data_IF_319164443692
#
_entry.id   IF_319164443692
#
_cell.length_a   1.000
_cell.length_b   1.000
_cell.length_c   1.000
_cell.angle_alpha   90.00
_cell.angle_beta   90.00
_cell.angle_gamma   90.00
#
_symmetry.space_group_name_H-M   'P 1'
#
loop_
_entity.id
_entity.type
_entity.pdbx_description
1 polymer ?
#
# COMPACT_ATOMS: atom_id res chain seq x y z
N UNK A 1 32.78 3.57 -71.03
CA UNK A 1 33.65 4.28 -71.24
C UNK A 1 33.90 5.19 -70.68
N UNK A 2 34.75 5.92 -69.73
CA UNK A 2 36.23 5.51 -69.69
C UNK A 2 36.67 5.75 -68.16
N UNK A 3 37.86 4.97 -68.17
CA UNK A 3 38.92 5.29 -66.60
C UNK A 3 39.54 6.27 -66.96
N UNK A 4 40.16 6.96 -65.79
CA UNK A 4 40.90 8.17 -65.36
C UNK A 4 41.43 7.55 -64.00
N UNK A 5 42.64 6.75 -63.75
CA UNK A 5 43.22 6.57 -62.82
C UNK A 5 44.57 7.43 -62.65
N UNK A 6 44.60 7.95 -61.69
CA UNK A 6 45.81 8.42 -60.86
C UNK A 6 46.09 8.62 -60.30
N UNK A 7 47.73 8.04 -59.88
CA UNK A 7 48.37 7.03 -59.29
C UNK A 7 48.96 8.10 -57.90
N UNK A 8 49.75 7.75 -56.85
CA UNK A 8 51.11 8.25 -55.84
C UNK A 8 50.76 9.33 -55.36
N UNK A 9 51.98 9.27 -54.18
CA UNK A 9 52.14 8.50 -53.05
C UNK A 9 51.96 8.77 -51.95
N UNK A 10 51.93 7.73 -50.90
CA UNK A 10 52.03 7.87 -49.55
C UNK A 10 53.51 8.31 -49.41
N UNK A 11 54.57 8.87 -48.09
CA UNK A 11 53.95 8.26 -47.25
C UNK A 11 54.00 9.51 -45.75
N UNK A 12 53.61 8.75 -44.36
CA UNK A 12 54.59 8.92 -43.47
C UNK A 12 53.64 9.07 -41.96
N UNK A 13 53.86 8.10 -41.12
CA UNK A 13 53.60 8.09 -39.82
C UNK A 13 53.82 9.16 -39.34
N UNK A 14 52.34 9.35 -38.23
CA UNK A 14 53.11 9.87 -36.80
C UNK A 14 51.10 9.01 -36.21
N UNK A 15 52.41 8.58 -35.04
CA UNK A 15 52.66 8.38 -33.53
C UNK A 15 50.84 7.84 -33.41
N UNK A 16 51.00 6.60 -32.77
CA UNK A 16 50.16 6.18 -31.38
C UNK A 16 50.39 7.02 -30.72
N UNK A 17 48.98 7.70 -30.10
CA UNK A 17 48.73 8.12 -28.90
C UNK A 17 47.53 7.86 -27.97
N UNK A 18 47.83 6.70 -28.09
CA UNK A 18 46.69 6.16 -26.97
C UNK A 18 47.06 6.91 -25.60
N UNK A 19 45.87 7.80 -25.46
CA UNK A 19 45.77 8.75 -24.20
C UNK A 19 43.86 7.42 -23.59
N UNK A 20 44.38 6.52 -22.92
CA UNK A 20 43.35 5.44 -22.25
C UNK A 20 42.56 6.79 -21.39
N UNK A 21 41.31 7.39 -21.93
CA UNK A 21 40.84 7.78 -20.70
C UNK A 21 39.99 6.71 -19.87
N UNK A 22 40.95 6.85 -18.63
CA UNK A 22 40.70 6.07 -17.24
C UNK A 22 38.76 6.78 -17.33
N UNK A 23 37.78 6.33 -17.36
CA UNK A 23 36.17 6.98 -16.77
C UNK A 23 36.19 6.09 -15.75
N UNK A 24 36.53 6.84 -14.61
CA UNK A 24 36.09 5.95 -13.00
C UNK A 24 34.62 6.20 -12.83
N UNK A 25 34.33 5.17 -13.31
CA UNK A 25 32.77 4.73 -12.92
C UNK A 25 32.38 4.88 -11.23
N UNK A 26 32.80 5.82 -10.43
CA UNK A 26 32.14 5.45 -9.11
C UNK A 26 30.81 4.66 -9.19
N UNK A 27 30.86 3.10 -8.78
CA UNK A 27 29.80 2.96 -8.53
C UNK A 27 29.50 3.33 -7.55
N UNK A 28 28.09 3.88 -7.74
CA UNK A 28 27.35 4.11 -6.82
C UNK A 28 26.45 3.34 -6.23
N UNK A 29 26.80 2.13 -5.44
CA UNK A 29 25.57 1.25 -4.37
C UNK A 29 24.87 1.97 -3.40
N UNK A 30 24.17 2.15 -4.22
CA UNK A 30 23.03 2.80 -3.54
C UNK A 30 22.18 1.69 -3.58
N UNK A 31 23.05 0.80 -1.91
CA UNK A 31 22.04 -0.45 -1.19
C UNK A 31 20.77 -0.11 -0.81
N UNK A 32 19.81 -0.60 -1.35
CA UNK A 32 18.34 -0.75 -0.82
C UNK A 32 18.43 -0.51 0.13
N UNK A 33 18.42 -0.34 1.43
CA UNK A 33 18.22 -0.43 2.73
C UNK A 33 16.66 -0.43 2.81
N UNK A 34 16.67 -1.82 2.92
CA UNK A 34 15.22 -2.66 3.42
C UNK A 34 14.95 -2.65 4.76
N UNK A 35 14.57 -0.96 5.21
CA UNK A 35 14.71 -0.93 6.88
C UNK A 35 13.24 -1.53 7.38
N UNK A 36 13.30 -1.82 8.46
CA UNK A 36 11.68 -2.54 9.31
C UNK A 36 10.84 -2.08 9.16
N UNK A 37 9.92 -2.60 9.12
CA UNK A 37 8.33 -2.47 8.60
C UNK A 37 8.74 -1.23 9.61
N UNK A 38 7.79 0.31 8.48
CA UNK A 38 7.83 1.55 9.05
C UNK A 38 7.32 1.75 10.41
N UNK A 39 7.02 1.27 11.55
CA UNK A 39 6.41 1.96 12.80
C UNK A 39 5.60 3.19 12.71
N UNK A 40 4.41 2.91 12.48
CA UNK A 40 3.53 4.11 11.32
C UNK A 40 3.57 5.41 12.53
N UNK A 41 4.40 5.89 12.79
CA UNK A 41 4.45 7.19 13.57
C UNK A 41 3.45 8.32 13.94
N UNK A 42 2.51 8.03 14.20
CA UNK A 42 1.27 8.88 13.72
C UNK A 42 1.86 10.65 14.46
N UNK A 43 1.46 11.03 13.66
CA UNK A 43 2.04 12.92 13.78
C UNK A 43 1.14 13.17 15.20
N UNK A 44 1.71 13.90 15.92
CA UNK A 44 1.19 14.86 16.48
C UNK A 44 -0.12 15.48 16.94
N UNK A 45 -0.32 15.78 15.20
CA UNK A 45 -1.71 16.60 14.75
C UNK A 45 -2.70 15.55 14.72
N UNK A 46 -2.20 14.34 14.01
CA UNK A 46 -3.41 13.25 14.21
C UNK A 46 -3.71 12.09 15.72
N UNK A 47 -2.31 12.44 16.51
CA UNK A 47 -3.21 12.29 17.65
C UNK A 47 -3.88 13.25 18.69
N UNK A 48 -3.74 14.16 18.37
CA UNK A 48 -4.76 15.13 19.06
C UNK A 48 -5.99 15.20 18.55
N UNK A 49 -6.20 14.62 17.57
CA UNK A 49 -7.69 15.07 17.14
C UNK A 49 -8.39 13.56 17.47
N UNK A 50 -7.61 12.64 17.97
CA UNK A 50 -8.54 11.36 19.03
C UNK A 50 -8.75 11.60 19.76
N UNK A 51 -9.98 10.67 20.31
CA UNK A 51 -10.52 10.27 21.71
C UNK A 51 -9.55 9.83 22.93
N UNK A 52 -9.40 9.79 24.17
CA UNK A 52 -8.39 9.93 25.25
C UNK A 52 -9.22 8.29 25.08
N UNK A 53 -10.03 7.54 24.88
CA UNK A 53 -9.80 6.29 24.68
C UNK A 53 -9.92 5.57 23.65
N UNK A 54 -9.75 6.20 22.53
CA UNK A 54 -8.79 5.72 21.43
C UNK A 54 -7.91 5.77 21.28
N UNK A 55 -7.11 7.01 21.96
CA UNK A 55 -5.68 6.86 21.81
C UNK A 55 -5.13 5.77 22.71
N UNK A 56 -5.61 5.26 23.31
CA UNK A 56 -5.33 4.33 25.06
C UNK A 56 -5.75 2.98 24.32
N UNK A 57 -6.60 2.83 23.73
CA UNK A 57 -6.89 1.67 22.59
C UNK A 57 -5.94 1.34 21.44
N UNK A 58 -4.90 2.21 21.25
CA UNK A 58 -3.94 1.97 20.53
C UNK A 58 -2.02 2.43 20.53
N UNK A 59 -2.02 2.48 22.09
CA UNK A 59 -1.08 2.68 22.73
C UNK A 59 0.14 2.05 22.43
N UNK A 60 -0.18 0.17 22.46
CA UNK A 60 0.18 -0.71 22.99
C UNK A 60 0.31 -1.19 21.45
N UNK A 61 -0.09 -0.35 20.29
CA UNK A 61 -0.16 -0.87 18.92
C UNK A 61 -0.91 -2.53 18.71
N UNK A 62 -1.98 -2.91 19.42
CA UNK A 62 -2.80 -4.00 19.41
C UNK A 62 -4.41 -3.66 19.94
N UNK A 63 -4.93 -3.73 18.98
CA UNK A 63 -6.32 -3.58 19.41
C UNK A 63 -6.97 -4.69 19.84
N UNK A 64 -7.87 -4.83 21.01
CA UNK A 64 -8.64 -6.22 21.57
C UNK A 64 -9.79 -5.61 20.97
N UNK A 65 -10.67 -7.22 20.64
CA UNK A 65 -11.80 -6.99 20.78
C UNK A 65 -12.95 -6.08 21.19
N UNK A 66 -12.89 -6.20 22.79
CA UNK A 66 -13.06 -4.99 23.21
C UNK A 66 -13.04 -3.81 22.58
N UNK A 67 -11.90 -3.04 22.09
CA UNK A 67 -11.27 -2.06 22.14
C UNK A 67 -12.34 -1.87 20.77
N UNK A 68 -12.13 -3.01 19.99
CA UNK A 68 -12.68 -2.50 18.64
C UNK A 68 -14.34 -2.21 18.50
N UNK A 69 -14.95 -3.03 19.50
CA UNK A 69 -15.96 -2.95 19.65
C UNK A 69 -16.48 -1.66 20.38
N UNK A 70 -16.15 -1.03 21.44
CA UNK A 70 -16.26 0.37 22.19
C UNK A 70 -15.76 1.58 21.31
N UNK A 71 -14.58 1.46 19.93
CA UNK A 71 -14.68 2.37 19.26
C UNK A 71 -15.81 2.82 18.60
N UNK A 72 -16.15 1.50 17.86
CA UNK A 72 -16.95 1.36 16.71
C UNK A 72 -18.75 1.85 17.76
N UNK A 73 -18.72 1.66 19.19
CA UNK A 73 -19.75 1.99 19.65
C UNK A 73 -19.90 3.22 20.03
N UNK A 74 -18.52 3.42 20.46
CA UNK A 74 -18.56 5.44 20.48
C UNK A 74 -18.45 6.46 19.14
N UNK A 75 -18.29 5.61 17.99
CA UNK A 75 -18.33 6.24 16.84
C UNK A 75 -19.83 6.54 16.24
N UNK A 76 -20.46 5.39 16.87
CA UNK A 76 -22.17 5.29 16.45
C UNK A 76 -22.86 6.07 17.58
N UNK A 77 -22.69 6.39 18.65
CA UNK A 77 -22.82 7.26 19.38
C UNK A 77 -22.86 9.05 19.16
N UNK A 78 -21.90 9.04 18.21
CA UNK A 78 -21.40 10.84 18.34
C UNK A 78 -22.00 10.83 16.97
N UNK A 79 -22.30 9.68 16.32
CA UNK A 79 -23.12 10.43 14.93
C UNK A 79 -24.28 10.65 15.45
N UNK A 80 -25.58 9.76 16.63
CA UNK A 80 -26.58 9.84 17.03
C UNK A 80 -26.85 11.25 17.81
N UNK A 81 -25.77 11.43 18.60
CA UNK A 81 -25.70 13.09 18.89
C UNK A 81 -25.93 14.09 17.79
N UNK A 82 -25.03 13.74 16.64
CA UNK A 82 -25.24 14.54 15.60
C UNK A 82 -26.50 14.78 15.00
N UNK A 83 -27.42 13.37 15.41
CA UNK A 83 -28.83 13.40 14.79
C UNK A 83 -28.57 12.26 13.17
N UNK A 84 -27.70 11.71 12.99
CA UNK A 84 -27.40 10.85 12.02
C UNK A 84 -27.26 8.85 12.95
N UNK A 85 -28.44 8.43 11.78
CA UNK A 85 -28.17 6.60 12.26
C UNK A 85 -27.27 6.19 11.30
N UNK A 86 -26.69 5.02 11.33
CA UNK A 86 -25.85 4.21 10.61
C UNK A 86 -26.85 2.86 10.61
N UNK A 87 -26.79 2.75 9.25
CA UNK A 87 -27.23 1.55 8.66
C UNK A 87 -26.50 0.26 9.18
N UNK A 88 -26.62 -0.56 10.04
CA UNK A 88 -26.27 -1.79 10.38
C UNK A 88 -26.34 -2.89 9.46
N UNK A 89 -24.58 -3.17 8.36
CA UNK A 89 -25.12 -3.81 7.77
C UNK A 89 -24.78 -5.87 8.71
N UNK A 90 -23.80 -5.77 9.20
CA UNK A 90 -23.82 -6.30 10.44
C UNK A 90 -22.24 -6.76 10.72
N UNK A 91 -21.65 -7.63 10.93
CA UNK A 91 -20.04 -8.69 11.74
C UNK A 91 -19.60 -9.39 10.64
N UNK A 92 -19.90 -9.24 9.50
CA UNK A 92 -18.90 -11.18 8.69
C UNK A 92 -17.43 -10.59 9.12
N UNK A 93 -17.08 -12.17 9.51
CA UNK A 93 -15.15 -12.38 9.96
C UNK A 93 -14.65 -11.06 11.38
N UNK A 94 -16.10 -10.81 11.85
CA UNK A 94 -15.37 -9.57 12.82
C UNK A 94 -15.41 -8.56 12.86
N UNK A 95 -15.48 -8.21 11.32
CA UNK A 95 -15.27 -6.47 10.75
C UNK A 95 -16.27 -5.92 11.32
N UNK A 96 -16.84 -4.72 11.96
CA UNK A 96 -18.26 -4.18 11.70
C UNK A 96 -18.36 -3.73 9.90
N UNK A 97 -19.75 -4.19 9.37
CA UNK A 97 -20.43 -3.59 8.00
C UNK A 97 -21.17 -2.68 8.36
N UNK A 98 -21.65 -1.36 7.78
CA UNK A 98 -22.52 -0.30 7.92
C UNK A 98 -22.36 0.37 6.93
N UNK A 99 -23.71 1.07 6.39
CA UNK A 99 -23.95 1.97 5.34
C UNK A 99 -24.17 3.36 6.25
N UNK A 100 -23.42 4.85 5.69
CA UNK A 100 -23.27 6.09 6.55
C UNK A 100 -24.21 6.68 5.66
N UNK A 101 -24.92 7.37 5.86
CA UNK A 101 -26.23 8.18 5.23
C UNK A 101 -25.94 8.91 4.44
N UNK A 102 -26.03 9.37 3.68
CA UNK A 102 -24.83 10.74 2.53
C UNK A 102 -25.51 11.91 3.26
N UNK A 103 -26.19 12.80 3.88
CA UNK A 103 -26.82 13.97 4.52
C UNK A 103 -25.58 13.90 6.15
N UNK A 104 -25.00 12.79 6.57
CA UNK A 104 -23.87 12.60 7.80
C UNK A 104 -22.53 12.85 7.08
N UNK A 105 -22.38 12.31 5.46
CA UNK A 105 -21.15 12.91 4.91
C UNK A 105 -21.21 14.09 4.88
N UNK A 106 -22.19 14.56 4.03
CA UNK A 106 -22.47 16.40 3.16
C UNK A 106 -21.91 16.91 4.99
N UNK A 107 -22.56 16.88 6.01
CA UNK A 107 -22.30 17.43 7.14
C UNK A 107 -21.14 17.04 7.85
N UNK A 108 -20.10 16.68 7.28
CA UNK A 108 -18.86 16.30 7.62
C UNK A 108 -18.81 15.47 9.07
N UNK A 109 -20.29 14.97 9.37
CA UNK A 109 -20.12 14.56 11.09
C UNK A 109 -20.15 12.87 10.89
N UNK A 110 -19.58 12.30 9.52
CA UNK A 110 -19.09 11.32 9.60
C UNK A 110 -17.45 11.24 9.84
N UNK A 111 -16.41 12.42 8.75
CA UNK A 111 -15.23 12.44 9.38
C UNK A 111 -15.01 12.43 10.73
N UNK A 112 -15.81 13.56 11.16
CA UNK A 112 -15.72 14.09 12.60
C UNK A 112 -15.36 12.88 13.60
N UNK A 113 -16.64 12.31 13.64
CA UNK A 113 -16.49 11.34 14.67
C UNK A 113 -15.87 9.94 14.46
N UNK A 114 -15.94 9.58 13.04
CA UNK A 114 -14.83 8.50 12.93
C UNK A 114 -13.25 8.87 12.96
N UNK A 115 -12.69 9.77 12.62
CA UNK A 115 -11.50 10.06 13.06
C UNK A 115 -11.52 10.14 14.48
N UNK A 116 -12.52 10.77 15.53
CA UNK A 116 -12.29 11.15 16.86
C UNK A 116 -12.39 9.51 17.38
N UNK A 117 -13.33 8.86 17.21
CA UNK A 117 -13.34 7.52 17.87
C UNK A 117 -13.39 6.32 17.62
N UNK A 118 -12.63 6.30 16.05
CA UNK A 118 -12.62 4.25 15.34
C UNK A 118 -11.62 4.21 14.29
N UNK A 119 -11.41 5.52 13.74
CA UNK A 119 -10.50 5.26 12.57
C UNK A 119 -8.89 4.77 12.91
N UNK A 120 -8.45 5.15 14.27
CA UNK A 120 -7.08 4.16 13.89
C UNK A 120 -7.68 2.71 14.90
N UNK A 121 -8.22 2.72 15.89
CA UNK A 121 -9.01 1.26 16.56
C UNK A 121 -9.15 0.55 14.92
N UNK A 122 -10.05 1.00 14.37
CA UNK A 122 -10.51 0.23 12.90
C UNK A 122 -9.16 -0.29 12.11
N UNK A 123 -8.24 1.13 11.64
CA UNK A 123 -7.22 0.33 10.85
C UNK A 123 -6.08 -0.18 11.66
N UNK A 124 -5.66 -0.07 12.96
CA UNK A 124 -5.01 -1.12 13.81
C UNK A 124 -5.57 -2.39 13.43
N UNK A 125 -7.03 -2.88 13.75
CA UNK A 125 -7.43 -4.05 13.52
C UNK A 125 -7.73 -4.78 12.31
N UNK A 126 -7.59 -3.91 11.29
CA UNK A 126 -7.97 -4.64 9.73
C UNK A 126 -6.39 -4.94 10.15
N UNK A 127 -5.41 -4.33 10.13
CA UNK A 127 -3.83 -5.03 10.07
C UNK A 127 -3.45 -6.44 10.54
N UNK A 128 -4.44 -6.18 11.94
CA UNK A 128 -4.38 -7.09 12.98
C UNK A 128 -4.91 -8.55 12.10
N UNK A 129 -5.90 -8.24 11.39
CA UNK A 129 -7.16 -9.35 11.16
C UNK A 129 -7.07 -9.09 9.75
N UNK A 130 -6.56 -9.46 8.67
CA UNK A 130 -6.94 -9.64 7.30
C UNK A 130 -7.83 -10.05 7.22
N UNK A 131 -8.33 -9.77 6.14
CA UNK A 131 -9.61 -10.12 6.03
C UNK A 131 -9.59 -11.32 4.53
N UNK A 132 -9.83 -12.70 4.62
CA UNK A 132 -9.76 -13.30 4.11
C UNK A 132 -10.50 -13.43 2.58
N UNK A 133 -10.85 -12.43 1.56
CA UNK A 133 -11.51 -12.46 0.64
C UNK A 133 -11.50 -13.16 -0.17
N UNK A 134 -12.79 -13.93 -1.11
CA UNK A 134 -12.49 -15.33 -2.27
C UNK A 134 -12.69 -14.18 -3.09
N UNK A 135 -13.27 -12.96 -3.58
CA UNK A 135 -13.01 -12.23 -4.44
C UNK A 135 -11.61 -11.94 -4.75
N UNK A 136 -11.22 -11.19 -3.97
CA UNK A 136 -9.69 -10.74 -4.07
C UNK A 136 -9.03 -12.50 -3.97
N UNK A 137 -8.82 -13.48 -3.41
CA UNK A 137 -8.48 -14.54 -3.83
C UNK A 137 -8.59 -14.63 -5.75
N UNK A 138 -9.69 -14.77 -5.52
CA UNK A 138 -9.70 -15.22 -7.52
C UNK A 138 -8.54 -14.36 -8.51
N UNK A 139 -9.20 -13.14 -7.74
CA UNK A 139 -7.99 -12.03 -8.68
C UNK A 139 -6.58 -11.91 -8.25
N UNK A 140 -6.59 -12.51 -7.24
CA UNK A 140 -4.65 -12.32 -6.94
C UNK A 140 -4.39 -13.68 -7.82
N UNK A 141 -5.50 -14.96 -7.97
CA UNK A 141 -5.01 -16.41 -8.37
C UNK A 141 -4.89 -15.88 -9.97
N UNK A 142 -5.52 -14.95 -10.57
CA UNK A 142 -5.51 -15.29 -12.18
C UNK A 142 -4.47 -14.43 -12.93
N UNK A 143 -3.80 -12.94 -11.62
CA UNK A 143 -3.35 -12.20 -11.85
C UNK A 143 -1.65 -13.60 -11.93
N UNK A 144 -1.50 -14.62 -10.69
CA UNK A 144 -0.30 -15.10 -10.81
C UNK A 144 -0.66 -16.04 -11.87
N UNK A 145 -1.98 -16.68 -12.16
CA UNK A 145 -1.71 -17.53 -13.55
C UNK A 145 -1.48 -17.12 -14.91
N UNK A 146 -1.88 -15.86 -15.05
CA UNK A 146 -1.41 -14.75 -16.50
C UNK A 146 0.27 -15.00 -16.69
N UNK A 147 1.28 -14.99 -15.23
CA UNK A 147 2.29 -14.96 -15.08
C UNK A 147 3.08 -16.21 -15.14
N UNK A 148 2.26 -17.18 -15.24
CA UNK A 148 2.61 -18.86 -14.40
C UNK A 148 2.94 -19.17 -13.44
N UNK A 149 2.67 -18.42 -12.48
CA UNK A 149 3.17 -18.31 -10.87
C UNK A 149 2.28 -19.83 -10.28
N UNK A 150 2.69 -20.21 -9.09
CA UNK A 150 1.42 -20.67 -8.09
C UNK A 150 0.20 -20.37 -7.86
N UNK A 151 -0.77 -20.94 -7.42
CA UNK A 151 -2.08 -20.09 -7.39
C UNK A 151 -2.70 -20.85 -5.99
N UNK A 152 -1.78 -21.59 -5.71
CA UNK A 152 -2.22 -22.70 -4.26
C UNK A 152 -2.19 -21.37 -3.17
N UNK A 153 -3.06 -21.95 -2.23
CA UNK A 153 -2.58 -20.60 -0.27
C UNK A 153 -4.08 -20.02 -0.45
N UNK A 154 -3.72 -18.97 0.77
CA UNK A 154 -4.28 -18.13 1.45
C UNK A 154 -4.06 -17.16 0.66
N UNK A 155 -4.83 -15.68 0.83
CA UNK A 155 -4.97 -14.41 0.25
C UNK A 155 -3.62 -14.07 1.16
N UNK A 156 -2.87 -13.97 1.73
CA UNK A 156 -1.68 -13.49 2.43
C UNK A 156 -0.65 -13.91 1.64
N UNK A 157 -0.47 -16.18 1.50
CA UNK A 157 0.04 -16.40 0.98
C UNK A 157 -0.12 -15.81 -0.76
N UNK A 158 -0.52 -15.66 -1.48
CA UNK A 158 -1.48 -14.92 -2.75
C UNK A 158 -0.38 -13.83 -2.96
N UNK A 159 -0.66 -12.58 -1.98
CA UNK A 159 -0.22 -11.08 -1.74
C UNK A 159 1.12 -11.64 -1.47
N UNK A 160 2.00 -12.55 -0.59
CA UNK A 160 2.89 -12.80 -0.84
C UNK A 160 3.85 -13.21 -2.08
N UNK A 161 3.22 -13.55 -2.49
CA UNK A 161 4.01 -14.15 -4.29
C UNK A 161 3.77 -13.01 -5.15
N UNK A 162 2.81 -12.45 -5.31
CA UNK A 162 2.87 -11.12 -6.11
C UNK A 162 3.76 -9.59 -5.92
N UNK A 163 3.71 -9.87 -4.67
CA UNK A 163 5.27 -8.48 -4.12
C UNK A 163 6.55 -9.32 -4.04
N UNK A 164 6.49 -10.60 -4.17
CA UNK A 164 8.07 -11.35 -4.38
C UNK A 164 8.26 -11.35 -5.66
N UNK A 165 7.28 -11.40 -6.35
CA UNK A 165 7.85 -11.44 -7.78
C UNK A 165 7.76 -10.15 -9.17
N UNK A 166 7.36 -9.33 -7.82
CA UNK A 166 7.11 -7.60 -8.83
C UNK A 166 6.34 -7.26 -9.24
N UNK A 167 4.94 -7.90 -9.12
CA UNK A 167 3.32 -7.89 -10.02
C UNK A 167 2.95 -6.31 -10.17
N UNK A 168 2.96 -6.14 -8.73
CA UNK A 168 2.40 -5.22 -7.90
C UNK A 168 0.96 -5.47 -7.95
N UNK A 169 0.42 -5.37 -6.19
CA UNK A 169 -0.93 -5.40 -5.79
C UNK A 169 -1.80 -5.17 -6.25
N UNK A 170 -1.65 -3.68 -6.81
CA UNK A 170 -2.71 -2.68 -7.33
C UNK A 170 -2.90 -3.02 -9.08
N UNK A 171 -1.87 -3.06 -9.56
CA UNK A 171 -2.11 -3.47 -11.23
C UNK A 171 -2.89 -4.68 -11.13
N UNK A 172 -2.46 -5.81 -10.31
CA UNK A 172 -3.46 -7.09 -10.61
C UNK A 172 -4.71 -6.62 -10.17
N UNK A 173 -5.25 -6.05 -9.55
CA UNK A 173 -6.51 -5.49 -8.90
C UNK A 173 -6.91 -4.50 -10.20
N UNK A 174 -6.31 -3.58 -10.82
CA UNK A 174 -6.50 -3.12 -12.29
C UNK A 174 -6.87 -3.91 -13.00
N UNK A 175 -6.06 -5.05 -13.75
CA UNK A 175 -6.25 -5.58 -14.61
C UNK A 175 -7.53 -7.23 -14.32
N UNK A 176 -7.66 -7.55 -13.56
CA UNK A 176 -8.75 -8.51 -13.25
C UNK A 176 -9.67 -8.41 -12.27
N UNK A 177 -9.92 -7.20 -11.84
CA UNK A 177 -10.86 -6.72 -11.06
C UNK A 177 -12.39 -5.95 -11.64
#
# INVERSE_FOLDING_TARGET
MAFALFHHPAPLLLRRGRAVTAVAIALLLAGCASGPPADIELTSEEWSVMSAEQQAAVEDGVVTEREYTAGYEAYVSCLGQAGFELEELGRPGGFYEFGIPEEAVDAGADETCYLLHYNEVDSVWQREHPRDDEDVKVILRQCLEAEGLDTEGTQDELTARIVASDLGFIGCMEEFG
#
